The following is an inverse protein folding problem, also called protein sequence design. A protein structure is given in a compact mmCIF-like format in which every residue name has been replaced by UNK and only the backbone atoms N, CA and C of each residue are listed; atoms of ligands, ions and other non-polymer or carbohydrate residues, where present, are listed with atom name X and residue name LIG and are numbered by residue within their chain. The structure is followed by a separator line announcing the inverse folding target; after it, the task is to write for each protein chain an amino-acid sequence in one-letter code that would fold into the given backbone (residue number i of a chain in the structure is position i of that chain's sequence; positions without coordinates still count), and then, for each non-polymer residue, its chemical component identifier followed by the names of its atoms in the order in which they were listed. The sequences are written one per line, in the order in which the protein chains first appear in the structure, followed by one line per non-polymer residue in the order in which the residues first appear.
data_IF_497802583162
#
_entry.id   IF_497802583162
#
_cell.length_a   1.000
_cell.length_b   1.000
_cell.length_c   1.000
_cell.angle_alpha   90.00
_cell.angle_beta   90.00
_cell.angle_gamma   90.00
#
_symmetry.space_group_name_H-M   'P 1'
#
loop_
_entity.id
_entity.type
_entity.pdbx_description
1 polymer ?
#
# COMPACT_ATOMS: atom_id res chain seq x y z
N UNK A 1 4.02 -4.20 8.58
CA UNK A 1 2.61 -5.35 8.35
C UNK A 1 3.26 -5.80 6.80
N UNK A 2 3.02 -7.17 6.99
CA UNK A 2 3.06 -7.84 5.34
C UNK A 2 2.05 -8.93 5.48
N UNK A 3 1.04 -8.58 4.19
CA UNK A 3 -0.21 -9.23 4.18
C UNK A 3 -0.08 -9.33 2.51
N UNK A 4 -0.82 -10.06 2.36
CA UNK A 4 -1.79 -10.91 0.55
C UNK A 4 -3.10 -10.68 0.78
N UNK A 5 -3.40 -9.42 1.13
CA UNK A 5 -4.74 -8.86 0.50
C UNK A 5 -4.82 -8.83 -0.51
N UNK A 6 -6.05 -8.98 -1.55
CA UNK A 6 -6.52 -9.66 -2.82
C UNK A 6 -6.42 -8.48 -3.75
N UNK A 7 -6.18 -7.18 -3.98
CA UNK A 7 -6.00 -6.56 -4.78
C UNK A 7 -4.45 -6.25 -5.28
N UNK A 8 -3.68 -6.31 -3.60
CA UNK A 8 -2.57 -5.65 -3.66
C UNK A 8 -1.64 -7.25 -4.34
N UNK A 9 -2.18 -8.17 -4.16
CA UNK A 9 -1.84 -9.83 -4.40
C UNK A 9 -1.65 -9.95 -5.63
N UNK A 10 -2.89 -9.41 -6.33
CA UNK A 10 -3.16 -9.32 -7.78
C UNK A 10 -1.97 -8.37 -8.94
N UNK A 11 -1.44 -7.41 -7.92
CA UNK A 11 -0.71 -5.97 -8.49
C UNK A 11 0.37 -6.29 -8.70
N UNK A 12 0.57 -7.26 -7.07
CA UNK A 12 1.97 -7.74 -7.19
C UNK A 12 2.11 -9.33 -8.38
N UNK A 13 1.54 -9.88 -8.49
CA UNK A 13 1.41 -10.50 -9.55
C UNK A 13 1.55 -10.09 -11.12
N UNK A 14 1.30 -9.03 -11.41
CA UNK A 14 1.72 -8.67 -12.93
C UNK A 14 3.18 -8.48 -13.01
N UNK A 15 3.34 -8.61 -14.63
CA UNK A 15 4.57 -8.55 -15.03
C UNK A 15 5.57 -7.03 -14.70
N UNK A 16 4.61 -6.13 -14.58
CA UNK A 16 4.27 -4.59 -14.30
C UNK A 16 3.86 -4.32 -13.25
N UNK A 17 4.40 -4.63 -12.28
CA UNK A 17 3.66 -4.43 -10.84
C UNK A 17 3.51 -2.77 -10.59
N UNK A 18 3.49 -1.92 -11.05
CA UNK A 18 3.90 -0.07 -10.98
C UNK A 18 2.34 0.29 -10.90
N UNK A 19 2.00 1.10 -9.50
CA UNK A 19 1.39 1.66 -9.60
C UNK A 19 1.34 3.05 -10.35
N UNK A 20 0.73 3.52 -11.27
CA UNK A 20 0.47 4.80 -11.69
C UNK A 20 -0.41 5.33 -11.06
N UNK A 21 -0.64 6.72 -10.91
CA UNK A 21 -1.19 7.88 -10.68
C UNK A 21 -2.42 8.14 -11.42
N UNK A 22 -3.28 7.34 -11.43
CA UNK A 22 -5.11 7.51 -12.19
C UNK A 22 -5.78 7.92 -11.51
N UNK A 23 -5.74 8.08 -9.83
CA UNK A 23 -6.70 9.03 -9.06
C UNK A 23 -5.94 9.12 -8.07
N UNK A 24 -6.85 9.89 -6.81
CA UNK A 24 -6.15 10.26 -5.66
C UNK A 24 -5.56 9.05 -4.86
N UNK A 25 -6.22 8.26 -4.84
CA UNK A 25 -5.55 7.28 -3.36
C UNK A 25 -4.13 6.79 -4.48
N UNK A 26 -4.39 6.28 -5.67
CA UNK A 26 -3.34 6.06 -6.43
C UNK A 26 -1.88 7.19 -6.09
N UNK A 27 -1.93 8.21 -6.29
CA UNK A 27 -1.17 9.64 -6.07
C UNK A 27 -0.64 9.74 -4.87
N UNK A 28 -1.41 8.80 -3.78
CA UNK A 28 -0.78 8.92 -2.13
C UNK A 28 0.83 8.43 -2.23
N UNK A 29 0.66 6.86 -2.91
CA UNK A 29 1.72 6.64 -3.18
C UNK A 29 2.60 6.66 -4.35
N UNK A 30 2.69 7.98 -5.04
CA UNK A 30 3.44 8.12 -6.15
C UNK A 30 4.98 8.75 -5.09
N UNK A 31 5.97 7.85 -6.18
CA UNK A 31 7.36 7.57 -4.86
C UNK A 31 7.87 7.34 -4.19
N UNK A 32 6.14 6.69 -3.37
CA UNK A 32 6.22 6.12 -1.45
C UNK A 32 6.16 4.73 -2.05
N UNK A 33 6.79 3.77 -3.23
CA UNK A 33 6.88 2.60 -2.93
C UNK A 33 8.06 1.95 -3.86
N UNK A 34 8.20 0.67 -3.72
CA UNK A 34 9.32 0.07 -4.27
C UNK A 34 8.83 -1.48 -4.46
N UNK A 35 9.39 -1.94 -6.01
CA UNK A 35 9.24 -3.22 -6.36
C UNK A 35 10.47 -4.20 -6.16
N UNK A 36 9.86 -5.18 -5.29
CA UNK A 36 10.80 -6.50 -5.44
C UNK A 36 10.72 -7.66 -6.64
N UNK A 37 11.39 -7.36 -7.66
CA UNK A 37 10.68 -8.31 -8.60
C UNK A 37 11.53 -10.17 -8.30
N UNK A 38 11.89 -9.71 -7.39
CA UNK A 38 13.26 -11.46 -7.17
C UNK A 38 11.93 -12.63 -6.01
N UNK A 39 10.91 -13.14 -6.44
CA UNK A 39 10.53 -14.42 -4.99
C UNK A 39 11.44 -15.44 -5.38
N UNK A 40 11.62 -15.73 -3.83
CA UNK A 40 12.51 -16.62 -3.57
C UNK A 40 12.09 -17.87 -2.96
N UNK A 41 11.17 -17.60 -3.00
CA UNK A 41 10.01 -18.44 -2.27
C UNK A 41 10.33 -18.43 -0.04
N UNK A 42 10.20 -19.60 0.31
CA UNK A 42 10.28 -19.17 1.83
C UNK A 42 11.68 -18.93 2.35
N UNK A 43 12.68 -18.47 1.85
CA UNK A 43 13.91 -17.85 2.12
C UNK A 43 14.10 -17.04 3.21
N UNK A 44 13.48 -17.03 4.84
CA UNK A 44 12.93 -16.10 5.52
C UNK A 44 14.23 -14.38 5.92
N UNK A 45 15.48 -15.77 5.82
CA UNK A 45 16.90 -14.49 6.43
C UNK A 45 17.44 -13.85 4.89
N UNK A 46 17.17 -14.38 4.01
CA UNK A 46 17.52 -13.57 2.46
C UNK A 46 16.85 -12.94 2.13
N UNK A 47 14.91 -13.08 2.30
CA UNK A 47 13.70 -12.46 2.06
C UNK A 47 14.13 -10.76 2.99
N UNK A 48 14.27 -11.68 4.40
CA UNK A 48 14.38 -10.28 5.37
C UNK A 48 15.23 -8.98 4.90
N UNK A 49 16.83 -9.66 4.81
CA UNK A 49 17.79 -8.72 4.10
C UNK A 49 17.46 -7.65 2.80
N UNK A 50 16.94 -8.54 2.11
CA UNK A 50 16.55 -7.54 0.39
C UNK A 50 15.41 -6.74 0.75
N UNK A 51 14.83 -7.22 1.82
CA UNK A 51 13.13 -6.42 2.01
C UNK A 51 13.93 -5.13 2.76
N UNK A 52 14.74 -5.13 3.66
CA UNK A 52 15.39 -4.34 4.62
C UNK A 52 16.34 -3.03 3.76
N UNK A 53 16.84 -3.95 3.11
CA UNK A 53 17.82 -3.12 1.64
C UNK A 53 16.85 -2.30 0.61
N UNK A 54 16.05 -2.74 0.07
CA UNK A 54 15.08 -1.93 -0.54
C UNK A 54 14.07 -1.27 -0.02
N UNK A 55 13.53 -1.11 1.57
CA UNK A 55 12.82 -0.35 2.58
C UNK A 55 14.16 0.80 3.34
N UNK A 56 15.52 0.49 2.90
CA UNK A 56 16.14 1.70 3.14
C UNK A 56 16.16 3.38 3.59
N UNK A 57 15.35 3.66 2.15
CA UNK A 57 15.34 5.17 1.84
C UNK A 57 13.79 5.06 2.76
N UNK A 58 13.81 6.33 3.60
CA UNK A 58 12.58 6.50 4.68
C UNK A 58 11.58 7.12 3.71
N UNK A 59 11.72 7.55 2.79
CA UNK A 59 10.17 8.01 1.91
C UNK A 59 9.54 6.88 1.64
N UNK A 60 10.60 5.46 0.95
CA UNK A 60 9.53 4.11 0.64
C UNK A 60 8.52 3.70 2.00
N UNK A 61 7.52 3.82 1.79
CA UNK A 61 6.75 3.18 3.03
C UNK A 61 6.08 1.64 2.17
N UNK A 62 5.72 1.48 1.01
CA UNK A 62 5.19 0.02 0.66
C UNK A 62 6.05 -0.64 -0.56
N UNK A 63 6.39 -1.89 -0.10
CA UNK A 63 7.24 -2.90 -0.66
C UNK A 63 6.28 -4.06 -1.37
N UNK A 64 6.23 -3.63 -2.47
CA UNK A 64 5.52 -4.31 -3.72
C UNK A 64 6.33 -5.89 -3.58
N UNK A 65 6.05 -6.65 -3.45
CA UNK A 65 6.83 -7.91 -3.51
C UNK A 65 6.31 -8.87 -4.29
N UNK A 66 6.93 -9.12 -5.95
CA UNK A 66 6.38 -9.76 -7.12
C UNK A 66 6.17 -11.37 -6.48
N UNK A 67 5.14 -12.15 -6.75
CA UNK A 67 4.12 -12.82 -6.84
C UNK A 67 4.32 -13.36 -5.41
N UNK A 68 4.35 -12.02 -4.54
CA UNK A 68 4.04 -12.32 -3.29
C UNK A 68 2.89 -11.62 -2.79
N UNK A 69 2.85 -10.33 -2.25
CA UNK A 69 1.74 -9.67 -1.94
C UNK A 69 2.57 -8.41 -1.56
N UNK A 70 2.26 -7.52 -0.14
CA UNK A 70 2.70 -6.29 0.25
C UNK A 70 3.79 -6.32 1.47
N UNK A 71 4.57 -5.43 1.65
CA UNK A 71 5.29 -4.74 2.95
C UNK A 71 4.89 -3.92 3.24
N UNK A 72 3.57 -3.17 4.07
CA UNK A 72 3.85 -1.84 4.75
C UNK A 72 4.53 -1.25 5.99
N UNK A 73 5.22 0.25 6.23
CA UNK A 73 6.50 0.43 7.05
C UNK A 73 5.31 1.74 7.52
N UNK A 74 5.15 2.06 8.03
CA UNK A 74 4.49 3.12 9.37
C UNK A 74 4.77 3.30 10.81
N UNK A 75 5.16 4.70 11.14
CA UNK A 75 5.71 5.28 11.91
C UNK A 75 4.63 4.41 13.48
N UNK A 76 3.30 3.98 12.98
CA UNK A 76 2.75 3.30 14.44
C UNK A 76 1.81 2.09 13.93
N UNK A 77 1.10 1.46 14.77
CA UNK A 77 -0.37 0.40 14.31
C UNK A 77 -1.40 1.13 13.38
N UNK A 78 -1.17 2.39 13.50
CA UNK A 78 -2.85 3.14 13.37
C UNK A 78 -2.24 3.34 11.92
N UNK A 79 -0.96 4.37 11.69
CA UNK A 79 -0.41 4.37 10.24
C UNK A 79 -0.02 3.39 9.32
N UNK A 80 0.02 2.66 9.62
CA UNK A 80 0.70 1.03 9.28
C UNK A 80 -0.47 0.86 8.43
N UNK A 81 -1.82 0.05 9.21
CA UNK A 81 -3.32 0.23 8.97
C UNK A 81 -3.36 0.59 7.33
N UNK A 82 -3.99 2.45 8.00
CA UNK A 82 -4.18 3.74 6.97
C UNK A 82 -3.74 3.36 5.62
N UNK A 83 -2.24 3.37 5.66
CA UNK A 83 -2.04 2.94 4.06
C UNK A 83 -2.21 1.84 3.88
N UNK A 84 -2.14 0.62 4.72
CA UNK A 84 -2.72 -0.52 3.89
C UNK A 84 -4.29 -0.46 3.08
N UNK A 85 -4.98 0.13 3.70
CA UNK A 85 -6.39 0.35 3.75
C UNK A 85 -6.35 1.30 2.19
N UNK A 86 -5.46 2.08 1.93
CA UNK A 86 -5.53 3.14 0.87
C UNK A 86 -4.40 2.50 -0.04
N UNK A 87 -3.82 1.67 0.45
CA UNK A 87 -3.10 0.78 -1.12
C UNK A 87 -3.83 0.14 -1.64
N UNK A 88 -4.55 -1.35 -0.69
CA UNK A 88 -5.77 -2.13 -1.50
C UNK A 88 -6.39 -1.32 -2.38
N UNK A 89 -7.31 -0.32 -1.65
CA UNK A 89 -8.05 0.75 -2.73
C UNK A 89 -7.79 1.17 -3.78
N UNK A 90 -6.42 1.53 -3.91
CA UNK A 90 -5.51 1.90 -5.15
C UNK A 90 -5.20 1.21 -5.96
N UNK A 91 -4.60 -0.29 -5.68
CA UNK A 91 -4.74 -1.46 -6.15
C UNK A 91 -6.04 -2.17 -6.93
N UNK A 92 -6.83 -2.00 -6.02
CA UNK A 92 -8.58 -1.81 -6.48
C UNK A 92 -8.97 -1.40 -7.76
N UNK A 93 -8.61 0.39 -7.91
CA UNK A 93 -9.04 1.44 -8.71
C UNK A 93 -8.47 0.82 -10.14
N UNK A 94 -6.75 0.81 -9.81
CA UNK A 94 -5.86 0.25 -11.06
C UNK A 94 -6.42 -1.15 -11.61
N UNK A 95 -6.50 -1.93 -11.16
CA UNK A 95 -6.84 -3.35 -11.81
C UNK A 95 -8.12 -3.18 -12.36
N UNK A 96 -8.99 -2.96 -11.44
CA UNK A 96 -10.20 -2.28 -12.12
C UNK A 96 -10.02 -1.46 -13.67
N UNK A 97 -9.90 -0.51 -13.36
CA UNK A 97 -8.87 0.35 -14.82
C UNK A 97 -8.57 -0.11 -15.92
N UNK A 98 -7.73 -1.67 -15.51
CA UNK A 98 -7.30 -2.35 -16.35
C UNK A 98 -7.91 -2.88 -17.04
N UNK A 99 -9.29 -3.43 -16.27
CA UNK A 99 -9.90 -4.51 -16.97
C UNK A 99 -10.98 -4.22 -18.14
N UNK A 100 -10.87 -2.46 -18.27
CA UNK A 100 -11.98 -1.90 -18.92
C UNK A 100 -11.42 -2.46 -20.54
N UNK A 101 -10.00 -1.99 -20.46
CA UNK A 101 -9.22 -2.05 -21.50
C UNK A 101 -9.02 -0.90 -22.33
N UNK A 102 -9.42 0.40 -21.70
CA UNK A 102 -9.73 1.82 -21.83
C UNK A 102 -8.03 2.52 -21.53
N UNK A 103 -7.73 3.36 -22.55
CA UNK A 103 -6.50 3.93 -21.91
C UNK A 103 -6.83 4.61 -20.30
N UNK A 104 -5.72 4.55 -19.38
CA UNK A 104 -5.81 4.87 -18.60
C UNK A 104 -5.60 7.06 -18.25
N UNK A 105 -6.18 7.54 -17.52
CA UNK A 105 -5.55 8.95 -17.29
C UNK A 105 -4.88 8.69 -16.37
N UNK A 106 -3.19 9.10 -16.49
CA UNK A 106 -2.56 9.57 -15.64
C UNK A 106 -2.63 10.67 -15.27
N UNK A 107 -2.25 11.06 -13.60
CA UNK A 107 -2.33 12.57 -13.34
C UNK A 107 -0.14 12.93 -13.36
N UNK A 108 0.06 14.34 -13.90
CA UNK A 108 0.79 14.60 -14.28
C UNK A 108 2.14 14.51 -12.45
N UNK A 109 3.40 14.05 -13.23
CA UNK A 109 4.40 13.92 -11.79
C UNK A 109 4.05 15.20 -10.62
N UNK A 110 4.04 16.13 -11.55
CA UNK A 110 4.14 16.79 -10.36
C UNK A 110 2.89 16.88 -9.35
N UNK A 111 1.91 17.10 -9.99
CA UNK A 111 0.88 16.92 -8.94
C UNK A 111 0.33 15.64 -8.21
N UNK A 112 0.86 14.36 -9.21
CA UNK A 112 1.05 13.25 -8.44
C UNK A 112 1.64 13.28 -6.55
N UNK A 113 2.90 13.94 -6.97
CA UNK A 113 4.19 13.98 -5.79
C UNK A 113 3.32 15.29 -4.79
N UNK A 114 3.07 16.28 -5.35
CA UNK A 114 2.19 17.20 -5.07
C UNK A 114 1.00 16.67 -3.53
N UNK A 115 0.57 15.96 -4.46
CA UNK A 115 -0.72 14.92 -3.54
C UNK A 115 -0.29 14.58 -2.61
N UNK A 116 0.87 13.18 -2.54
CA UNK A 116 1.73 12.37 -1.92
C UNK A 116 1.82 13.09 -0.84
N UNK A 117 2.75 13.96 -1.07
CA UNK A 117 3.15 14.82 0.18
C UNK A 117 1.82 15.81 1.08
N UNK A 118 0.95 16.34 0.51
CA UNK A 118 -0.08 16.96 1.35
C UNK A 118 -0.97 15.77 1.80
N UNK A 119 -0.91 14.85 1.31
CA UNK A 119 -1.42 13.84 2.77
C UNK A 119 -0.47 13.50 3.70
N UNK A 120 0.54 13.16 3.33
CA UNK A 120 1.79 12.86 4.24
C UNK A 120 1.65 13.62 5.67
N UNK A 121 1.51 15.12 5.21
CA UNK A 121 1.25 16.21 6.54
C UNK A 121 0.30 16.19 6.72
N UNK A 122 -0.85 15.48 5.92
CA UNK A 122 -2.17 15.68 6.94
C UNK A 122 -2.69 15.09 8.31
N UNK A 123 -2.65 15.85 9.27
CA UNK A 123 -2.23 15.28 10.93
C UNK A 123 -3.64 14.32 11.33
N UNK A 124 -3.54 13.45 12.07
CA UNK A 124 -4.42 12.61 12.76
C UNK A 124 -5.63 11.71 12.17
N UNK A 125 -5.32 11.58 10.99
CA UNK A 125 -6.24 10.90 9.82
C UNK A 125 -6.20 9.45 10.12
N UNK A 126 -5.11 9.13 10.20
CA UNK A 126 -4.82 7.16 10.62
C UNK A 126 -5.06 6.97 12.33
N UNK A 127 -4.57 7.95 12.99
CA UNK A 127 -5.79 7.63 14.86
C UNK A 127 -7.34 7.73 14.39
N UNK A 128 -8.03 8.64 14.02
CA UNK A 128 -9.29 8.40 13.78
C UNK A 128 -9.94 7.27 13.35
N UNK A 129 -9.62 7.12 11.81
CA UNK A 129 -9.67 5.58 11.08
C UNK A 129 -9.80 4.68 11.72
N UNK A 130 -8.39 3.96 12.54
CA UNK A 130 -8.53 2.92 13.46
C UNK A 130 -9.27 3.39 14.65
N UNK A 131 -9.35 3.85 15.53
CA UNK A 131 -11.01 4.40 16.60
C UNK A 131 -11.79 3.83 15.95
N UNK A 132 -12.51 4.49 14.86
CA UNK A 132 -14.07 4.21 14.35
C UNK A 132 -13.94 2.56 14.34
N UNK A 133 -12.95 1.93 13.81
CA UNK A 133 -12.80 0.80 13.14
C UNK A 133 -12.98 -0.60 15.03
N UNK A 134 -12.17 0.49 15.65
CA UNK A 134 -12.39 -0.33 16.51
C UNK A 134 -13.58 -0.09 17.52
N UNK A 135 -14.60 0.84 17.55
CA UNK A 135 -16.27 1.42 17.74
C UNK A 135 -17.19 0.14 16.88
N UNK A 136 -16.91 -0.01 15.92
CA UNK A 136 -17.82 -0.86 15.02
C UNK A 136 -17.46 -2.17 15.42
N UNK A 137 -15.90 -2.83 15.72
CA UNK A 137 -15.80 -4.41 16.31
C UNK A 137 -16.69 -4.28 17.94
N UNK A 138 -16.49 -3.15 18.29
CA UNK A 138 -16.85 -2.89 20.10
C UNK A 138 -18.57 -3.35 19.79
N UNK A 139 -19.20 -2.70 19.13
CA UNK A 139 -20.39 -2.54 18.59
C UNK A 139 -21.23 -3.99 18.38
N UNK A 140 -20.29 -4.61 17.70
CA UNK A 140 -20.39 -5.92 17.14
C UNK A 140 -20.16 -7.26 18.05
N UNK A 141 -19.54 -6.53 19.48
CA UNK A 141 -19.10 -7.44 20.58
C UNK A 141 -18.20 -8.42 19.90
N UNK A 142 -17.37 -8.04 19.10
CA UNK A 142 -16.34 -8.63 18.90
C UNK A 142 -14.88 -8.70 20.01
N UNK A 143 -14.44 -10.07 20.01
CA UNK A 143 -13.42 -10.39 20.77
C UNK A 143 -11.91 -9.96 20.48
N UNK A 144 -11.67 -8.76 19.82
CA UNK A 144 -10.19 -8.45 19.29
C UNK A 144 -9.28 -8.27 20.16
N UNK A 145 -9.88 -7.86 21.16
CA UNK A 145 -8.96 -7.53 22.04
C UNK A 145 -8.65 -8.47 23.08
N UNK A 146 -9.00 -9.38 22.91
CA UNK A 146 -9.01 -10.85 24.22
C UNK A 146 -7.62 -11.46 23.57
#
# INVERSE_FOLDING_TARGET
MHVHSMYATVLSSLKDSSLPPIDQNCAIFYNRYVIDENYGGLAFEEEGERCSELLKDPQKKVLIMGNHGVMIVGSSIADTFDRLYYFERAAKTYIKALQTGQPLRVIPDDIAEKTASEIENYSDQEGRHLEELKKILDDEGSNYAS
#
